data_IF_748717967747
#
_entry.id   IF_748717967747
#
_cell.length_a   1.000
_cell.length_b   1.000
_cell.length_c   1.000
_cell.angle_alpha   90.00
_cell.angle_beta   90.00
_cell.angle_gamma   90.00
#
_symmetry.space_group_name_H-M   'P 1'
#
loop_
_entity.id
_entity.type
_entity.pdbx_description
1 polymer ?
#
# COMPACT_ATOMS: atom_id res chain seq x y z
N UNK A 1 -9.57 -22.36 -9.16
CA UNK A 1 -10.06 -20.73 -9.06
C UNK A 1 -11.20 -21.27 -10.44
N UNK A 2 -12.39 -20.33 -10.26
CA UNK A 2 -13.40 -20.42 -11.06
C UNK A 2 -13.57 -19.22 -11.49
N UNK A 3 -14.29 -18.93 -12.58
CA UNK A 3 -14.54 -17.54 -13.43
C UNK A 3 -15.20 -16.71 -12.19
N UNK A 4 -16.43 -16.97 -11.53
CA UNK A 4 -17.17 -16.17 -10.01
C UNK A 4 -16.25 -15.80 -9.63
N UNK A 5 -15.33 -16.18 -9.02
CA UNK A 5 -14.27 -16.45 -8.28
C UNK A 5 -13.19 -14.63 -8.30
N UNK A 6 -13.09 -14.65 -9.67
CA UNK A 6 -12.29 -13.38 -9.91
C UNK A 6 -13.46 -12.31 -10.54
N UNK A 7 -14.87 -12.81 -11.10
CA UNK A 7 -15.97 -11.64 -11.25
C UNK A 7 -16.28 -10.76 -10.01
N UNK A 8 -15.93 -10.90 -8.69
CA UNK A 8 -16.02 -10.68 -7.80
C UNK A 8 -15.33 -9.55 -7.18
N UNK A 9 -13.98 -9.55 -8.12
CA UNK A 9 -12.90 -8.31 -7.98
C UNK A 9 -12.78 -7.29 -9.66
N UNK A 10 -13.53 -7.96 -10.39
CA UNK A 10 -13.87 -7.43 -11.58
C UNK A 10 -14.96 -6.98 -12.11
N UNK A 11 -15.65 -6.06 -11.54
CA UNK A 11 -17.46 -5.53 -11.83
C UNK A 11 -17.29 -5.11 -13.54
N UNK A 12 -16.35 -4.38 -13.46
CA UNK A 12 -16.19 -3.75 -14.59
C UNK A 12 -16.38 -4.59 -16.24
N UNK A 13 -16.19 -6.24 -15.86
CA UNK A 13 -15.56 -6.96 -17.10
C UNK A 13 -17.88 -7.48 -17.05
N UNK A 14 -18.70 -6.77 -16.52
CA UNK A 14 -20.07 -6.82 -16.56
C UNK A 14 -20.41 -5.48 -16.87
N UNK A 15 -20.18 -4.78 -16.17
CA UNK A 15 -20.80 -3.19 -15.64
C UNK A 15 -20.32 -1.98 -16.86
N UNK A 16 -18.67 -2.56 -17.50
CA UNK A 16 -18.19 -1.51 -18.16
C UNK A 16 -17.45 -0.27 -17.22
N UNK A 17 -17.66 -0.59 -16.09
CA UNK A 17 -17.43 0.76 -15.55
C UNK A 17 -16.76 0.40 -13.69
N UNK A 18 -16.18 0.89 -12.90
CA UNK A 18 -15.76 0.97 -11.75
C UNK A 18 -16.40 1.71 -10.83
N UNK A 19 -16.73 1.42 -9.66
CA UNK A 19 -17.38 2.19 -8.59
C UNK A 19 -16.96 3.30 -8.12
N UNK A 20 -17.44 4.68 -7.84
CA UNK A 20 -17.07 5.79 -7.51
C UNK A 20 -16.12 5.41 -6.08
N UNK A 21 -16.88 4.73 -5.00
CA UNK A 21 -16.45 4.68 -3.75
C UNK A 21 -15.45 3.86 -4.29
N UNK A 22 -14.77 2.98 -4.81
CA UNK A 22 -13.42 2.01 -5.13
C UNK A 22 -12.09 3.59 -6.18
N UNK A 23 -12.66 4.39 -6.56
CA UNK A 23 -12.01 5.22 -7.42
C UNK A 23 -12.65 6.74 -7.33
N UNK A 24 -12.41 7.20 -6.42
CA UNK A 24 -12.53 8.50 -6.13
C UNK A 24 -12.09 9.66 -7.08
N UNK A 25 -12.93 10.69 -7.51
CA UNK A 25 -12.37 11.79 -8.52
C UNK A 25 -10.72 12.32 -8.43
N UNK A 26 -10.89 12.52 -7.06
CA UNK A 26 -9.87 12.47 -6.78
C UNK A 26 -8.14 12.14 -6.71
N UNK A 27 -7.44 12.64 -7.95
CA UNK A 27 -6.44 11.80 -8.28
C UNK A 27 -5.06 12.06 -7.29
N UNK A 28 -4.43 10.99 -5.96
CA UNK A 28 -3.25 10.82 -5.33
C UNK A 28 -2.06 11.58 -6.06
N UNK A 29 -0.96 12.38 -5.95
CA UNK A 29 -0.01 12.62 -6.51
C UNK A 29 0.69 11.51 -7.10
N UNK A 30 0.94 10.55 -6.84
CA UNK A 30 1.03 9.26 -7.13
C UNK A 30 0.63 8.87 -8.28
N UNK A 31 -0.61 8.92 -8.50
CA UNK A 31 -1.37 8.78 -9.71
C UNK A 31 -1.14 9.36 -11.33
N UNK A 32 -0.20 10.24 -11.47
CA UNK A 32 0.03 10.49 -12.82
C UNK A 32 1.22 9.75 -13.03
N UNK A 33 2.20 9.61 -12.01
CA UNK A 33 3.72 9.44 -12.18
C UNK A 33 3.46 7.72 -12.85
N UNK A 34 2.74 6.68 -11.60
CA UNK A 34 2.57 5.59 -12.12
C UNK A 34 1.70 5.13 -13.56
N UNK A 35 0.48 5.93 -14.01
CA UNK A 35 0.04 6.08 -14.85
C UNK A 35 1.10 6.56 -16.42
N UNK A 36 1.96 7.12 -16.67
CA UNK A 36 3.07 6.93 -17.11
C UNK A 36 3.98 5.96 -17.27
N UNK A 37 3.98 5.06 -16.12
CA UNK A 37 5.18 4.18 -15.88
C UNK A 37 4.42 2.72 -16.54
N UNK A 38 3.26 2.77 -16.79
CA UNK A 38 2.76 1.80 -17.13
C UNK A 38 3.17 1.55 -18.78
N UNK A 39 3.15 2.50 -19.56
CA UNK A 39 3.87 2.53 -20.98
C UNK A 39 4.87 1.83 -21.23
N UNK A 40 5.90 1.16 -19.96
CA UNK A 40 6.79 0.60 -20.00
C UNK A 40 7.02 -0.55 -20.24
N UNK A 41 8.14 -1.47 -20.06
CA UNK A 41 8.11 -3.05 -20.42
C UNK A 41 8.09 -3.44 -18.82
N UNK A 42 8.66 -3.01 -17.84
CA UNK A 42 8.77 -3.25 -16.26
C UNK A 42 7.67 -3.13 -15.60
N UNK A 43 7.28 -3.94 -14.93
CA UNK A 43 5.99 -3.84 -13.71
C UNK A 43 6.23 -2.60 -12.32
N UNK A 44 5.11 -2.47 -12.01
CA UNK A 44 5.33 -0.94 -11.49
C UNK A 44 4.75 -1.84 -9.91
N UNK A 45 5.36 -1.35 -9.46
CA UNK A 45 5.49 -2.14 -7.35
C UNK A 45 5.19 -0.91 -6.73
N UNK A 46 3.50 -0.68 -6.48
CA UNK A 46 3.57 0.30 -5.20
C UNK A 46 3.80 -0.18 -3.79
N UNK A 47 4.62 0.52 -3.07
CA UNK A 47 4.92 0.36 -2.07
C UNK A 47 4.43 1.62 -1.16
N UNK A 48 4.84 1.45 0.70
CA UNK A 48 3.88 2.27 1.73
C UNK A 48 3.51 1.76 2.21
N UNK A 49 2.82 2.38 3.39
CA UNK A 49 1.65 2.34 4.65
C UNK A 49 0.72 1.64 4.17
N UNK A 50 -0.18 0.97 5.30
CA UNK A 50 -1.04 0.50 4.73
C UNK A 50 -1.99 1.56 4.66
N UNK A 51 -3.30 2.25 4.49
CA UNK A 51 -4.54 2.66 3.98
C UNK A 51 -3.74 3.64 3.54
N UNK A 52 -2.61 4.35 2.85
CA UNK A 52 -2.92 5.14 2.25
C UNK A 52 -3.29 5.24 0.60
N UNK A 53 -3.60 4.58 0.66
CA UNK A 53 -4.61 4.26 -0.68
C UNK A 53 -3.79 3.79 -1.84
N UNK A 54 -3.08 3.10 -1.83
CA UNK A 54 -2.47 2.42 -2.63
C UNK A 54 -3.70 1.56 -3.77
N UNK A 55 -4.47 0.63 -2.87
CA UNK A 55 -5.63 -0.11 -4.08
C UNK A 55 -6.52 1.08 -4.57
N UNK A 56 -6.88 2.26 -4.27
CA UNK A 56 -7.59 3.74 -4.58
C UNK A 56 -6.62 4.07 -6.26
N UNK A 57 -5.47 3.80 -5.70
CA UNK A 57 -4.91 4.04 -7.37
C UNK A 57 -4.83 3.16 -8.39
N UNK A 58 -4.59 1.75 -8.13
CA UNK A 58 -5.12 1.03 -8.36
C UNK A 58 -6.57 1.07 -9.45
N UNK A 59 -7.40 1.20 -8.73
CA UNK A 59 -8.84 1.25 -9.11
C UNK A 59 -8.89 2.72 -10.25
N UNK A 60 -8.44 3.70 -10.04
CA UNK A 60 -8.04 4.54 -10.31
C UNK A 60 -7.76 4.18 -12.10
N UNK A 61 -6.43 3.97 -12.02
CA UNK A 61 -5.76 3.28 -13.02
C UNK A 61 -6.80 2.24 -13.69
N UNK A 62 -7.48 1.68 -13.49
CA UNK A 62 -8.33 0.49 -14.18
C UNK A 62 -9.57 0.96 -14.84
N UNK A 63 -9.91 2.14 -14.14
CA UNK A 63 -11.35 3.05 -14.51
C UNK A 63 -10.37 3.99 -15.58
N UNK A 64 -9.07 4.17 -15.89
CA UNK A 64 -8.41 5.03 -17.09
C UNK A 64 -8.63 4.18 -18.21
N UNK A 65 -7.78 2.56 -17.82
CA UNK A 65 -7.51 1.99 -18.99
C UNK A 65 -8.73 1.06 -19.58
N UNK A 66 -9.51 0.54 -18.89
CA UNK A 66 -11.14 0.49 -19.23
C UNK A 66 -11.84 1.43 -20.01
N UNK A 67 -11.30 2.42 -20.12
CA UNK A 67 -11.83 3.72 -21.56
C UNK A 67 -11.17 3.66 -22.80
N UNK A 68 -10.30 3.16 -22.55
CA UNK A 68 -8.94 2.88 -23.87
C UNK A 68 -9.15 1.21 -24.69
N UNK A 69 -9.75 -0.18 -23.82
CA UNK A 69 -9.39 -1.12 -24.02
C UNK A 69 -10.67 -1.84 -23.34
N UNK A 70 -10.78 -2.99 -24.18
CA UNK A 70 -11.71 -4.28 -23.81
C UNK A 70 -11.61 -4.08 -22.14
N UNK A 71 -12.71 -4.05 -21.34
CA UNK A 71 -12.42 -4.31 -20.00
C UNK A 71 -12.08 -5.43 -19.77
N UNK A 72 -12.37 -6.53 -20.23
CA UNK A 72 -12.39 -8.10 -19.99
C UNK A 72 -10.17 -8.24 -20.05
N UNK A 73 -9.83 -6.79 -20.47
CA UNK A 73 -8.52 -7.39 -20.82
C UNK A 73 -7.72 -6.78 -19.53
N UNK A 74 -8.25 -6.59 -18.78
CA UNK A 74 -7.84 -5.91 -17.34
C UNK A 74 -8.14 -6.84 -15.98
N UNK A 75 -7.68 -6.88 -15.27
CA UNK A 75 -7.31 -8.01 -14.23
C UNK A 75 -7.34 -7.53 -12.78
N UNK A 76 -8.01 -7.35 -11.56
CA UNK A 76 -7.69 -6.98 -10.42
C UNK A 76 -7.65 -8.47 -9.29
N UNK A 77 -6.81 -8.77 -8.56
CA UNK A 77 -6.97 -9.61 -7.87
C UNK A 77 -6.73 -9.07 -6.40
N UNK A 78 -6.71 -8.86 -5.19
CA UNK A 78 -6.19 -8.96 -4.10
C UNK A 78 -6.31 -10.08 -3.38
N UNK A 79 -5.15 -10.89 -2.77
CA UNK A 79 -4.34 -11.73 -1.89
C UNK A 79 -5.17 -11.67 -0.17
N UNK A 80 -5.48 -10.59 0.16
CA UNK A 80 -5.53 -10.51 1.68
C UNK A 80 -6.18 -11.84 2.10
N UNK A 81 -7.25 -12.21 1.77
CA UNK A 81 -8.30 -13.40 2.26
C UNK A 81 -7.98 -14.97 1.55
N UNK A 82 -7.08 -15.28 0.96
CA UNK A 82 -7.16 -16.32 0.08
C UNK A 82 -5.72 -16.60 -0.25
N UNK A 83 -5.40 -17.81 0.32
CA UNK A 83 -4.42 -18.56 0.01
C UNK A 83 -3.68 -19.14 -1.61
N UNK A 84 -4.41 -18.19 -2.42
CA UNK A 84 -3.93 -18.61 -3.73
C UNK A 84 -2.59 -18.25 -4.32
N UNK A 85 -2.08 -19.02 -5.35
CA UNK A 85 -0.36 -18.53 -5.90
C UNK A 85 -1.23 -17.27 -7.09
N UNK A 86 -0.19 -16.38 -7.19
CA UNK A 86 -0.65 -15.50 -8.49
C UNK A 86 -0.43 -16.59 -9.73
N UNK A 87 0.28 -17.81 -9.86
CA UNK A 87 -0.10 -18.65 -11.72
C UNK A 87 -1.27 -18.80 -11.38
N UNK A 88 -1.82 -19.45 -10.05
CA UNK A 88 -3.82 -19.90 -10.11
C UNK A 88 -4.54 -19.16 -10.84
N UNK A 89 -4.24 -17.52 -10.14
CA UNK A 89 -4.79 -16.70 -10.66
C UNK A 89 -4.47 -16.34 -12.44
N UNK A 90 -3.76 -16.11 -12.52
CA UNK A 90 -2.97 -16.53 -13.60
C UNK A 90 -4.07 -17.60 -15.20
N UNK A 91 -3.43 -18.56 -14.76
CA UNK A 91 -4.01 -19.63 -15.16
C UNK A 91 -5.83 -19.66 -15.37
N UNK A 92 -6.02 -19.47 -14.19
CA UNK A 92 -8.00 -19.30 -14.47
C UNK A 92 -8.44 -17.67 -15.24
N UNK A 93 -7.30 -16.57 -15.14
CA UNK A 93 -7.63 -15.39 -16.07
C UNK A 93 -7.78 -16.05 -17.44
N UNK A 94 -6.65 -16.62 -18.09
CA UNK A 94 -6.38 -17.20 -19.49
C UNK A 94 -7.52 -18.27 -19.96
N UNK A 95 -7.69 -19.29 -19.12
CA UNK A 95 -8.29 -20.14 -19.21
C UNK A 95 -9.92 -19.55 -19.17
N UNK A 96 -10.69 -18.72 -18.46
CA UNK A 96 -12.06 -18.22 -18.05
C UNK A 96 -12.48 -17.12 -18.43
N UNK A 97 -11.44 -16.15 -18.77
CA UNK A 97 -12.01 -14.94 -19.24
C UNK A 97 -11.29 -14.37 -20.43
N UNK A 98 -10.00 -14.26 -20.96
CA UNK A 98 -9.30 -14.50 -22.51
C UNK A 98 -9.45 -15.01 -22.92
N UNK A 99 -9.61 -16.92 -22.94
CA UNK A 99 -9.94 -17.62 -23.73
C UNK A 99 -8.55 -18.24 -24.70
N UNK A 100 -7.49 -17.37 -24.23
CA UNK A 100 -6.07 -17.77 -24.61
C UNK A 100 -4.99 -17.27 -24.14
N UNK A 101 -3.78 -17.83 -24.01
CA UNK A 101 -2.61 -17.35 -23.17
C UNK A 101 -2.08 -16.15 -23.58
N UNK A 102 -1.71 -15.47 -22.34
CA UNK A 102 -1.29 -14.36 -22.00
C UNK A 102 -0.58 -13.36 -23.40
N UNK A 103 0.79 -14.28 -23.47
CA UNK A 103 1.15 -14.33 -24.54
C UNK A 103 0.69 -13.92 -26.22
N UNK A 104 -0.46 -14.47 -26.00
CA UNK A 104 -1.27 -13.95 -27.35
C UNK A 104 -2.95 -12.93 -27.38
N UNK A 105 -2.51 -12.46 -26.19
CA UNK A 105 -3.89 -12.03 -25.45
C UNK A 105 -3.83 -10.16 -25.99
N UNK A 106 -2.93 -9.96 -26.37
CA UNK A 106 -2.69 -8.82 -26.99
C UNK A 106 -2.05 -7.62 -25.75
N UNK A 107 -2.25 -6.65 -25.89
CA UNK A 107 -2.21 -5.75 -24.41
C UNK A 107 -2.78 -6.10 -23.51
N UNK A 108 -2.42 -6.69 -22.07
CA UNK A 108 -3.39 -6.85 -21.18
C UNK A 108 -3.17 -5.97 -19.94
N UNK A 109 -3.61 -5.99 -18.75
CA UNK A 109 -3.39 -5.17 -17.89
C UNK A 109 -3.59 -5.97 -16.41
N UNK A 110 -3.01 -6.12 -15.85
CA UNK A 110 -2.71 -6.89 -14.44
C UNK A 110 -2.51 -6.77 -13.25
N UNK A 111 -2.89 -6.42 -12.46
CA UNK A 111 -3.36 -5.10 -11.26
C UNK A 111 -3.61 -6.19 -9.58
N UNK A 112 -2.35 -6.95 -9.02
CA UNK A 112 -2.27 -7.54 -8.21
C UNK A 112 -1.84 -6.46 -7.19
N UNK A 113 -3.22 -6.75 -6.02
CA UNK A 113 -2.93 -6.17 -5.13
C UNK A 113 -2.84 -7.34 -3.32
N UNK A 114 -1.77 -6.72 -2.77
CA UNK A 114 -1.42 -7.35 -1.26
C UNK A 114 -0.71 -8.86 -1.77
N UNK A 115 -0.27 -8.92 -3.11
CA UNK A 115 0.89 -9.89 -3.25
C UNK A 115 1.45 -10.60 -2.80
N UNK A 116 1.74 -9.86 -1.50
CA UNK A 116 3.17 -10.67 -1.17
C UNK A 116 1.92 -11.65 0.27
N UNK A 117 0.94 -11.53 0.31
CA UNK A 117 0.21 -12.89 0.68
C UNK A 117 -0.24 -14.14 -0.71
N UNK A 118 0.31 -13.81 -1.56
CA UNK A 118 0.27 -15.00 -2.74
C UNK A 118 1.10 -16.08 -1.84
N UNK A 119 0.99 -17.34 -2.35
CA UNK A 119 1.69 -18.98 -2.52
C UNK A 119 2.89 -18.34 -3.42
N UNK A 120 4.15 -18.02 -2.77
CA UNK A 120 5.25 -18.71 -3.69
C UNK A 120 5.30 -17.12 -4.56
N UNK A 121 5.01 -16.02 -4.65
CA UNK A 121 5.02 -14.72 -5.18
C UNK A 121 6.28 -14.11 -5.42
N UNK A 122 7.05 -14.80 -4.65
CA UNK A 122 8.70 -14.34 -5.41
C UNK A 122 9.36 -15.05 -6.28
N UNK A 123 8.60 -16.41 -6.57
CA UNK A 123 9.31 -17.63 -7.53
C UNK A 123 8.75 -17.19 -8.70
N UNK A 124 7.11 -17.08 -8.18
CA UNK A 124 6.09 -16.63 -9.81
C UNK A 124 6.00 -15.40 -10.06
N UNK A 125 7.18 -14.30 -9.19
CA UNK A 125 7.38 -13.04 -9.82
C UNK A 125 8.81 -13.38 -10.82
N UNK A 126 9.77 -13.88 -9.80
CA UNK A 126 11.38 -14.43 -10.62
C UNK A 126 11.35 -14.55 -11.41
N UNK A 127 10.34 -16.20 -11.81
CA UNK A 127 10.59 -17.17 -12.21
C UNK A 127 11.66 -18.39 -12.03
N UNK A 128 11.92 -18.21 -10.92
CA UNK A 128 13.12 -19.04 -9.72
C UNK A 128 13.03 -19.26 -8.42
N UNK A 129 13.61 -20.55 -8.23
CA UNK A 129 12.48 -20.85 -7.19
C UNK A 129 13.62 -20.83 -5.73
N UNK A 130 14.31 -20.18 -5.68
CA UNK A 130 15.68 -19.84 -4.85
C UNK A 130 15.42 -18.13 -4.12
N UNK A 131 15.04 -17.58 -4.20
CA UNK A 131 14.81 -16.10 -3.75
C UNK A 131 14.09 -16.26 -2.42
N UNK A 132 14.67 -16.69 -1.23
CA UNK A 132 14.07 -16.24 0.07
C UNK A 132 15.04 -14.94 0.64
N UNK A 133 14.30 -14.17 1.23
CA UNK A 133 14.13 -13.11 1.54
C UNK A 133 15.79 -12.28 2.67
N UNK A 134 16.11 -11.74 1.92
CA UNK A 134 17.31 -11.01 2.56
C UNK A 134 18.03 -10.05 1.20
N UNK A 135 18.49 -8.80 2.34
CA UNK A 135 18.49 -7.75 1.00
C UNK A 135 19.16 -7.42 -0.32
N UNK A 136 19.61 -8.92 -0.76
CA UNK A 136 20.50 -9.10 -2.01
C UNK A 136 19.09 -9.36 -3.02
N UNK A 137 17.79 -9.06 -2.88
CA UNK A 137 16.75 -9.29 -3.84
C UNK A 137 16.11 -8.25 -4.19
N UNK A 138 16.66 -6.99 -3.86
CA UNK A 138 16.47 -6.04 -5.18
C UNK A 138 17.35 -5.88 -6.23
N UNK A 139 18.48 -6.63 -6.27
CA UNK A 139 19.69 -6.71 -7.49
C UNK A 139 18.75 -7.31 -8.60
N UNK A 140 18.63 -8.55 -8.04
CA UNK A 140 17.92 -9.69 -9.10
C UNK A 140 16.94 -8.80 -9.91
N UNK A 141 16.28 -8.23 -9.04
CA UNK A 141 14.90 -7.35 -9.98
C UNK A 141 15.56 -6.13 -10.42
N UNK A 142 16.41 -6.05 -10.26
CA UNK A 142 16.80 -4.58 -11.24
C UNK A 142 16.75 -4.50 -12.47
N UNK A 143 16.31 -3.33 -13.25
CA UNK A 143 15.25 -3.35 -14.38
C UNK A 143 14.13 -4.00 -14.66
N UNK A 144 13.75 -4.74 -14.19
CA UNK A 144 11.98 -5.60 -14.42
C UNK A 144 11.49 -4.54 -13.41
N UNK A 145 11.51 -3.63 -12.63
CA UNK A 145 10.11 -3.38 -11.60
C UNK A 145 10.60 -1.59 -11.33
N UNK A 146 9.60 -0.56 -11.77
CA UNK A 146 9.54 0.55 -10.89
C UNK A 146 8.94 0.75 -9.68
N UNK A 147 9.46 0.80 -8.69
CA UNK A 147 9.17 1.10 -7.03
C UNK A 147 8.79 2.43 -7.49
N UNK A 148 7.41 2.65 -7.05
CA UNK A 148 6.83 3.93 -6.47
C UNK A 148 6.08 3.80 -4.87
N UNK A 149 6.95 4.81 -3.88
CA UNK A 149 6.41 4.65 -2.72
C UNK A 149 5.57 5.83 -2.90
N UNK A 150 4.25 5.05 -1.82
CA UNK A 150 2.69 6.06 -1.73
C UNK A 150 2.96 6.10 -0.03
N UNK A 151 3.28 7.35 -0.14
CA UNK A 151 3.77 8.12 1.39
C UNK A 151 1.65 8.29 1.61
N UNK A 152 1.42 8.57 3.21
CA UNK A 152 0.13 9.42 3.45
C UNK A 152 0.05 11.18 2.61
N UNK A 153 -0.98 11.48 2.47
CA UNK A 153 -1.38 12.97 2.03
C UNK A 153 -0.13 13.90 2.37
N UNK A 154 0.29 14.34 1.38
CA UNK A 154 0.96 15.52 1.81
C UNK A 154 -0.46 16.64 2.09
N UNK A 155 0.26 17.81 3.18
CA UNK A 155 -0.96 18.70 3.62
C UNK A 155 -1.57 19.71 2.20
N UNK A 156 -0.81 19.55 1.20
CA UNK A 156 -1.85 20.07 0.01
C UNK A 156 -2.48 18.78 -0.41
N UNK A 157 -1.95 17.78 -0.87
CA UNK A 157 -3.16 16.43 -1.31
C UNK A 157 -4.66 16.57 -0.18
N UNK A 158 -4.27 16.42 0.76
CA UNK A 158 -5.06 16.87 2.25
C UNK A 158 -6.66 17.67 1.51
N UNK A 159 -5.68 19.05 1.72
CA UNK A 159 -6.98 20.10 1.93
C UNK A 159 -7.18 20.28 0.38
N UNK A 160 -6.42 19.45 -1.13
CA UNK A 160 -7.14 19.39 -2.16
C UNK A 160 -8.35 18.80 -2.26
N UNK A 161 -8.14 17.31 -1.26
CA UNK A 161 -9.19 16.14 -1.59
C UNK A 161 -10.35 16.42 -0.44
N UNK A 162 -10.42 17.32 0.60
CA UNK A 162 -11.37 17.99 1.09
C UNK A 162 -11.97 19.14 0.47
N UNK A 163 -11.71 19.61 -0.53
CA UNK A 163 -12.39 20.82 -1.40
C UNK A 163 -11.85 22.28 -0.58
N UNK A 164 -10.70 22.14 0.14
CA UNK A 164 -10.35 23.39 0.83
C UNK A 164 -9.64 23.90 0.26
N UNK A 165 -8.82 24.12 -1.02
CA UNK A 165 -8.21 24.13 -1.84
C UNK A 165 -8.42 23.53 -3.16
N UNK A 166 -8.41 23.94 -4.14
CA UNK A 166 -8.50 24.31 -5.79
C UNK A 166 -7.19 23.53 -6.13
N UNK A 167 -7.17 22.59 -7.03
CA UNK A 167 -5.78 21.85 -7.29
C UNK A 167 -5.24 23.01 -8.26
N UNK A 168 -3.31 22.95 -7.71
CA UNK A 168 -2.91 23.91 -8.28
C UNK A 168 -3.35 25.27 -8.13
N UNK A 169 -4.35 25.61 -7.21
CA UNK A 169 -5.04 26.95 -6.64
C UNK A 169 -4.02 27.38 -5.61
N UNK A 170 -4.32 28.69 -4.80
CA UNK A 170 -4.07 29.25 -3.83
C UNK A 170 -5.54 28.82 -2.88
N UNK A 171 -5.07 28.93 -1.49
CA UNK A 171 -6.04 28.37 -0.40
C UNK A 171 -6.71 29.23 -0.90
N UNK A 172 -8.32 29.45 -0.43
CA UNK A 172 -9.39 30.22 -0.36
C UNK A 172 -9.97 30.49 0.91
N UNK A 173 -9.36 29.89 2.14
CA UNK A 173 -9.65 29.45 3.55
C UNK A 173 -8.39 29.79 4.51
N UNK A 174 -8.20 30.07 5.97
CA UNK A 174 -7.21 30.15 7.01
C UNK A 174 -6.75 28.89 6.89
N UNK A 175 -5.13 28.81 6.55
CA UNK A 175 -4.70 27.24 6.47
C UNK A 175 -4.70 26.50 7.87
N UNK A 176 -4.47 27.58 8.50
CA UNK A 176 -4.19 27.24 10.55
C UNK A 176 -4.83 25.83 10.58
N UNK A 177 -6.40 26.52 10.81
CA UNK A 177 -6.75 25.09 11.01
C UNK A 177 -7.15 23.78 9.79
N UNK A 178 -6.71 23.99 8.89
CA UNK A 178 -6.94 23.13 7.89
C UNK A 178 -5.38 22.26 8.41
N UNK A 179 -4.58 22.61 8.44
CA UNK A 179 -3.35 22.12 8.82
C UNK A 179 -3.05 21.50 10.32
N UNK A 180 -3.75 22.13 11.53
CA UNK A 180 -4.19 21.19 12.89
C UNK A 180 -5.07 19.91 12.57
N UNK A 181 -6.27 19.83 11.55
CA UNK A 181 -6.66 18.88 11.46
C UNK A 181 -6.04 17.55 10.38
N UNK A 182 -5.30 18.12 9.57
CA UNK A 182 -4.37 17.25 8.85
C UNK A 182 -2.99 16.44 9.89
N UNK A 183 -2.23 17.45 10.66
CA UNK A 183 -1.70 16.43 11.48
C UNK A 183 -2.37 15.66 12.45
N UNK A 184 -3.95 16.16 13.13
CA UNK A 184 -4.40 14.86 13.97
C UNK A 184 -5.10 13.73 12.92
N UNK A 185 -5.11 13.66 11.60
CA UNK A 185 -5.73 12.84 10.53
C UNK A 185 -4.12 12.05 10.03
N UNK A 186 -2.78 12.58 10.23
CA UNK A 186 -1.35 12.24 10.05
C UNK A 186 -2.05 12.09 7.80
N UNK A 187 -2.72 12.77 7.56
CA UNK A 187 -2.65 12.73 6.44
C UNK A 187 -3.03 11.52 5.13
N UNK A 188 -3.61 10.43 6.10
CA UNK A 188 -4.26 9.25 5.73
C UNK A 188 -5.70 9.48 4.87
N UNK A 189 -5.99 9.57 3.80
CA UNK A 189 -6.97 9.29 3.12
C UNK A 189 -8.58 9.10 3.95
N UNK A 190 -8.49 7.99 4.50
CA UNK A 190 -9.99 7.24 4.65
C UNK A 190 -10.36 8.38 5.48
N UNK A 191 -9.74 8.63 6.35
CA UNK A 191 -10.24 9.75 7.68
C UNK A 191 -10.08 11.34 7.07
N UNK A 192 -9.72 11.42 6.23
CA UNK A 192 -9.88 12.96 5.60
C UNK A 192 -11.23 13.53 5.74
N UNK A 193 -12.61 13.25 5.57
CA UNK A 193 -13.11 13.34 5.57
C UNK A 193 -14.37 13.23 7.17
N UNK A 194 -13.08 12.69 8.09
CA UNK A 194 -13.38 12.48 9.51
C UNK A 194 -13.61 13.44 10.65
N UNK A 195 -14.54 13.82 11.50
CA UNK A 195 -14.97 14.98 12.31
C UNK A 195 -14.82 13.89 13.75
N UNK A 196 -15.18 12.54 14.22
CA UNK A 196 -15.11 11.98 15.09
C UNK A 196 -13.46 12.08 15.37
N UNK A 197 -12.91 12.97 16.38
CA UNK A 197 -11.16 12.60 17.02
C UNK A 197 -11.19 11.36 17.19
N UNK A 198 -11.92 10.76 18.31
CA UNK A 198 -11.59 9.85 18.73
C UNK A 198 -11.08 8.64 18.14
N UNK A 199 -12.38 8.43 17.25
CA UNK A 199 -12.66 7.38 15.80
C UNK A 199 -11.30 7.65 15.11
N UNK A 200 -10.73 9.19 15.13
CA UNK A 200 -9.60 9.19 13.89
C UNK A 200 -8.09 8.52 14.90
N UNK A 201 -8.03 8.99 16.17
CA UNK A 201 -6.94 9.07 17.16
C UNK A 201 -7.00 7.23 16.74
N UNK A 202 -8.29 6.24 17.10
CA UNK A 202 -7.96 5.20 16.91
C UNK A 202 -7.50 4.21 15.42
N UNK A 203 -8.00 4.66 14.48
CA UNK A 203 -7.73 4.67 13.10
C UNK A 203 -6.41 5.49 13.04
N UNK A 204 -6.13 6.04 13.14
CA UNK A 204 -4.40 6.40 12.87
C UNK A 204 -3.44 5.23 13.67
N UNK A 205 -3.75 5.37 14.97
CA UNK A 205 -2.85 4.25 15.96
C UNK A 205 -3.30 2.82 15.53
N UNK A 206 -4.29 2.44 15.21
CA UNK A 206 -4.29 0.87 14.18
C UNK A 206 -3.70 1.00 12.78
N UNK A 207 -3.97 2.11 12.22
CA UNK A 207 -3.09 2.21 10.61
C UNK A 207 -1.75 2.17 11.04
N UNK A 208 -1.02 2.49 12.06
CA UNK A 208 0.51 2.42 12.08
C UNK A 208 1.03 1.61 12.75
N UNK A 209 0.17 1.35 13.99
CA UNK A 209 0.53 0.04 15.34
C UNK A 209 -0.13 -1.44 14.49
N UNK A 210 -0.71 -1.81 14.24
CA UNK A 210 -0.81 -2.99 13.79
C UNK A 210 -0.11 -3.87 13.07
N UNK A 211 0.13 -2.92 11.68
CA UNK A 211 0.97 -3.45 10.39
C UNK A 211 2.35 -3.85 11.16
N UNK A 212 3.00 -2.57 11.96
CA UNK A 212 4.49 -2.31 12.59
C UNK A 212 4.19 -3.80 13.82
N UNK A 213 3.39 -3.53 14.66
CA UNK A 213 4.01 -4.51 15.76
C UNK A 213 3.45 -5.87 15.92
N UNK A 214 2.29 -6.10 14.91
CA UNK A 214 1.75 -7.35 14.95
C UNK A 214 1.74 -8.35 14.05
N UNK A 215 2.31 -7.33 12.66
CA UNK A 215 2.63 -8.51 11.33
C UNK A 215 3.92 -8.09 10.88
N UNK A 216 4.49 -7.04 10.65
CA UNK A 216 5.77 -6.84 9.74
C UNK A 216 7.08 -7.44 10.86
N UNK A 217 6.93 -6.87 11.36
CA UNK A 217 7.96 -7.03 12.75
C UNK A 217 8.49 -8.31 13.69
N UNK A 218 7.50 -9.19 13.76
CA UNK A 218 7.49 -10.27 14.21
C UNK A 218 8.24 -11.38 13.01
N UNK A 219 8.05 -11.21 11.66
CA UNK A 219 8.63 -11.89 10.81
C UNK A 219 10.05 -11.26 10.47
N UNK A 220 9.80 -9.94 10.33
CA UNK A 220 11.78 -9.26 10.50
C UNK A 220 12.89 -9.18 11.40
N UNK A 221 11.86 -9.80 13.14
CA UNK A 221 13.02 -9.83 13.53
C UNK A 221 13.14 -11.42 14.77
N UNK A 222 12.40 -12.01 14.45
CA UNK A 222 12.02 -13.38 14.63
C UNK A 222 11.90 -13.83 16.24
N UNK A 223 11.74 -12.53 17.19
CA UNK A 223 11.67 -12.24 18.63
C UNK A 223 10.54 -12.15 19.17
N UNK A 224 10.28 -13.22 20.35
CA UNK A 224 9.50 -13.12 21.58
C UNK A 224 9.05 -11.83 22.61
N UNK A 225 9.13 -10.85 22.11
CA UNK A 225 9.09 -9.82 22.61
C UNK A 225 8.00 -8.37 21.53
N UNK A 226 7.14 -8.86 21.12
CA UNK A 226 6.34 -7.44 20.91
C UNK A 226 5.80 -6.68 21.48
N UNK A 227 5.94 -6.48 23.02
CA UNK A 227 5.23 -6.05 23.77
C UNK A 227 6.44 -4.80 24.06
N UNK A 228 7.99 -5.19 24.00
CA UNK A 228 8.84 -3.87 24.59
C UNK A 228 8.28 -3.21 22.92
N UNK A 229 8.67 -3.95 22.00
CA UNK A 229 8.76 -3.13 20.85
C UNK A 229 7.29 -1.88 20.42
N UNK A 230 5.94 -2.77 21.21
CA UNK A 230 4.93 -1.61 20.98
C UNK A 230 5.24 -0.63 22.08
N UNK A 231 5.90 -0.76 23.05
CA UNK A 231 5.85 0.42 24.06
C UNK A 231 7.05 1.30 23.97
N UNK A 232 8.29 0.62 23.19
CA UNK A 232 9.37 2.03 22.50
C UNK A 232 8.43 2.44 21.33
N UNK A 233 7.80 1.99 20.77
CA UNK A 233 7.19 2.64 19.66
C UNK A 233 6.27 3.90 20.09
N UNK A 234 5.11 3.39 21.02
CA UNK A 234 4.45 4.39 21.92
C UNK A 234 5.36 5.71 22.22
N UNK A 235 6.06 5.40 22.82
CA UNK A 235 7.41 6.07 23.88
C UNK A 235 7.29 7.02 22.61
N UNK A 236 8.14 7.05 21.67
CA UNK A 236 8.96 7.60 20.14
C UNK A 236 7.70 8.43 19.84
N UNK A 237 6.39 8.17 19.69
CA UNK A 237 4.98 8.75 19.04
C UNK A 237 4.40 9.84 19.79
N UNK A 238 4.81 9.40 21.26
CA UNK A 238 4.35 10.67 22.01
C UNK A 238 5.36 11.46 22.47
N UNK A 239 6.45 11.47 22.09
CA UNK A 239 7.70 12.64 22.08
C UNK A 239 8.05 13.15 20.47
N UNK A 240 7.46 13.38 19.31
CA UNK A 240 7.26 14.04 18.01
C UNK A 240 8.53 15.20 18.11
N UNK A 241 9.77 15.20 17.39
CA UNK A 241 10.94 15.48 17.55
C UNK A 241 11.68 15.90 18.56
N UNK A 242 11.55 14.73 19.71
CA UNK A 242 12.46 14.74 20.94
C UNK A 242 14.19 13.81 20.24
N UNK A 243 15.17 13.95 21.26
CA UNK A 243 16.29 12.93 20.94
C UNK A 243 15.83 11.63 21.96
N UNK A 244 15.71 10.31 20.92
CA UNK A 244 15.95 9.14 21.29
C UNK A 244 16.95 8.84 22.62
N UNK A 245 17.13 9.21 23.50
CA UNK A 245 18.29 8.61 24.21
C UNK A 245 17.83 6.68 24.74
N UNK A 246 19.04 6.25 24.20
CA UNK A 246 19.14 4.59 24.84
C UNK A 246 18.93 4.22 25.81
N UNK A 247 20.15 4.89 26.73
CA UNK A 247 20.08 4.41 27.96
C UNK A 247 18.65 4.66 28.62
N UNK A 248 18.43 6.15 28.67
CA UNK A 248 16.90 6.16 29.37
C UNK A 248 15.96 5.29 28.97
N UNK A 249 15.50 5.22 27.10
CA UNK A 249 14.72 3.98 26.75
C UNK A 249 14.95 2.48 27.79
N UNK A 250 16.40 2.12 27.67
CA UNK A 250 17.02 0.75 28.48
C UNK A 250 16.00 0.74 29.29
N UNK A 251 16.30 1.87 30.44
CA UNK A 251 16.00 2.18 31.87
C UNK A 251 14.53 2.19 32.17
N UNK A 252 14.01 2.55 31.17
CA UNK A 252 12.14 2.89 31.55
C UNK A 252 11.71 1.44 30.86
N UNK A 253 12.37 1.05 30.36
CA UNK A 253 11.40 -0.17 29.46
C UNK A 253 12.32 -1.83 30.21
N UNK A 254 13.30 -1.45 30.75
CA UNK A 254 13.78 -2.59 31.82
C UNK A 254 14.61 -3.77 30.68
N UNK A 255 15.13 -2.91 29.37
CA UNK A 255 15.94 -3.80 28.26
C UNK A 255 17.26 -3.35 27.91
N UNK A 256 18.02 -4.36 27.58
CA UNK A 256 19.38 -3.96 27.06
C UNK A 256 19.36 -3.34 26.08
N UNK A 257 20.28 -1.87 26.58
CA UNK A 257 20.98 -0.94 25.47
C UNK A 257 20.83 -1.53 23.71
N UNK A 258 21.40 -2.86 23.43
CA UNK A 258 21.99 -3.76 22.46
C UNK A 258 20.28 -3.78 21.82
N UNK A 259 19.69 -4.04 22.68
CA UNK A 259 18.16 -4.61 22.51
C UNK A 259 17.30 -3.22 21.90
N UNK A 260 17.39 -2.37 22.76
CA UNK A 260 16.60 -1.00 22.21
C UNK A 260 17.16 -0.32 20.85
N UNK A 261 18.99 -0.53 20.56
CA UNK A 261 19.05 -0.33 19.74
C UNK A 261 18.46 -0.88 18.46
N UNK A 262 19.12 -2.51 18.83
CA UNK A 262 18.26 -3.32 17.33
C UNK A 262 16.97 -2.83 17.21
N UNK A 263 16.22 -2.73 18.21
CA UNK A 263 14.74 -2.56 17.56
C UNK A 263 14.39 -0.99 16.89
N UNK A 264 15.22 -0.06 17.32
CA UNK A 264 15.02 1.25 16.59
C UNK A 264 15.70 1.53 15.18
N UNK A 265 16.52 0.94 15.21
CA UNK A 265 17.22 0.47 13.77
C UNK A 265 16.26 -0.39 12.82
N UNK A 266 15.58 -1.42 13.23
CA UNK A 266 14.87 -2.37 12.47
C UNK A 266 13.06 -1.37 12.30
N UNK A 267 13.29 0.16 12.94
CA UNK A 267 11.82 0.82 12.93
C UNK A 267 11.74 1.25 11.06
N UNK A 268 12.58 1.87 10.26
CA UNK A 268 12.77 2.23 9.61
C UNK A 268 12.34 1.67 8.25
N UNK A 269 12.99 0.02 8.66
CA UNK A 269 12.73 -1.46 7.89
C UNK A 269 11.67 -2.34 7.64
N UNK A 270 10.49 -1.91 8.67
CA UNK A 270 9.38 -2.26 8.18
C UNK A 270 8.36 -0.81 7.63
N UNK A 271 8.12 -1.59 6.20
CA UNK A 271 7.50 -1.11 5.17
C UNK A 271 6.43 -1.51 4.58
#
# INVERSE_FOLDING_TARGET
>A
MKKEDLERFNEWWSTGTVRDALAPAYHRRPFESVSRLLGYRQAVVLTGLRRVGKSTILYQLIRKIIQETEPSGVLYFSFEERGEGAKEVLEAYERTVLKKPLDRAGKVHIMLDEVQYSRDWLSDLSGSSSLLVSGKTLESLAGRFFFVEVYPMSFREFAEARGDVKPGGEPTSRLEPIFHDYLAKSGFPEVAGWEDEERVAEYVRNSVVDRVLLRDFPALLGARDTLLLGRLFAALVSRPGGTANLNELAREFGASRITVAKYLRSLPRAN
#
